data_IF_703606893652
#
_entry.id   IF_703606893652
#
_cell.length_a   1.000
_cell.length_b   1.000
_cell.length_c   1.000
_cell.angle_alpha   90.00
_cell.angle_beta   90.00
_cell.angle_gamma   90.00
#
_symmetry.space_group_name_H-M   'P 1'
#
loop_
_entity.id
_entity.type
_entity.pdbx_description
1 polymer ?
#
# COMPACT_ATOMS: atom_id res chain seq x y z
N UNK A 1 20.45 -30.86 13.03
CA UNK A 1 19.53 -30.62 11.71
C UNK A 1 18.91 -29.26 11.80
N UNK A 2 20.23 -28.40 11.49
CA UNK A 2 19.56 -26.55 11.60
C UNK A 2 18.99 -26.40 10.06
N UNK A 3 17.41 -26.48 10.14
CA UNK A 3 16.76 -25.81 8.83
C UNK A 3 17.21 -24.58 9.08
N UNK A 4 17.99 -24.16 8.48
CA UNK A 4 18.19 -22.19 8.06
C UNK A 4 16.93 -22.07 7.41
N UNK A 5 15.95 -21.23 7.97
CA UNK A 5 15.04 -20.53 7.29
C UNK A 5 15.81 -18.74 7.03
N UNK A 6 15.99 -19.33 5.93
CA UNK A 6 16.57 -18.08 5.24
C UNK A 6 15.26 -17.19 5.12
N UNK A 7 15.32 -16.24 5.39
CA UNK A 7 14.37 -14.45 5.14
C UNK A 7 14.94 -14.16 3.74
N UNK A 8 13.70 -15.05 2.61
CA UNK A 8 13.87 -14.48 1.54
C UNK A 8 13.45 -13.43 1.47
N UNK A 9 14.41 -11.92 1.39
CA UNK A 9 14.26 -10.81 1.04
C UNK A 9 12.88 -10.84 -0.48
N UNK A 10 11.85 -10.84 -0.47
CA UNK A 10 11.23 -10.49 -1.64
C UNK A 10 10.83 -9.36 -1.61
N UNK A 11 10.73 -8.66 -0.89
CA UNK A 11 10.28 -7.33 -0.87
C UNK A 11 11.13 -5.89 -1.60
N UNK A 12 12.59 -6.08 -1.42
CA UNK A 12 13.40 -5.28 -1.58
C UNK A 12 14.50 -5.56 -2.95
N UNK A 13 14.18 -6.77 -3.85
CA UNK A 13 14.75 -6.90 -4.30
C UNK A 13 13.72 -6.67 -5.83
N UNK A 14 12.69 -6.38 -5.67
CA UNK A 14 12.01 -5.65 -6.83
C UNK A 14 12.56 -4.53 -7.51
N UNK A 15 14.29 -4.46 -7.65
CA UNK A 15 14.56 -2.84 -8.00
C UNK A 15 14.39 -2.79 -9.56
N UNK A 16 13.61 -3.42 -9.80
CA UNK A 16 12.78 -2.78 -10.84
C UNK A 16 11.36 -3.18 -11.13
N UNK A 17 10.08 -2.29 -10.91
CA UNK A 17 8.82 -2.65 -11.34
C UNK A 17 8.66 -2.89 -12.61
N UNK A 18 9.55 -2.11 -13.25
CA UNK A 18 9.23 -2.19 -14.85
C UNK A 18 9.51 -3.68 -15.33
N UNK A 19 10.38 -4.39 -14.97
CA UNK A 19 10.47 -5.99 -15.70
C UNK A 19 9.43 -7.15 -15.59
N UNK A 20 8.33 -6.86 -14.50
CA UNK A 20 7.98 -7.95 -14.08
C UNK A 20 6.78 -7.64 -13.94
N UNK A 21 5.58 -8.53 -14.56
CA UNK A 21 4.02 -8.00 -14.45
C UNK A 21 3.87 -9.41 -13.02
N UNK A 22 2.53 -8.83 -12.03
CA UNK A 22 2.29 -9.78 -10.89
C UNK A 22 1.00 -9.82 -11.29
N UNK A 23 0.78 -11.71 -10.88
CA UNK A 23 -0.34 -12.75 -11.37
C UNK A 23 -0.85 -13.22 -10.23
N UNK A 24 -2.07 -13.25 -9.54
CA UNK A 24 -2.61 -14.62 -8.84
C UNK A 24 -2.32 -15.84 -9.74
N UNK A 25 -2.19 -16.68 -9.36
CA UNK A 25 -2.22 -18.03 -9.70
C UNK A 25 -3.99 -18.79 -9.42
N UNK A 26 -4.65 -19.04 -10.25
CA UNK A 26 -5.72 -19.79 -9.30
C UNK A 26 -6.05 -21.28 -9.90
N UNK A 27 -5.06 -21.67 -11.09
CA UNK A 27 -5.05 -23.00 -11.30
C UNK A 27 -3.79 -23.43 -12.01
N UNK A 28 -3.05 -24.58 -11.69
CA UNK A 28 -2.05 -24.90 -12.57
C UNK A 28 -2.56 -26.38 -13.04
N UNK A 29 -2.26 -26.66 -14.67
CA UNK A 29 -2.84 -27.76 -15.13
C UNK A 29 -1.38 -27.93 -16.13
N UNK A 30 -1.14 -29.25 -15.82
CA UNK A 30 -0.12 -30.02 -17.19
C UNK A 30 -0.84 -30.66 -18.35
N UNK A 31 -0.40 -30.81 -19.00
CA UNK A 31 -1.02 -31.87 -20.41
C UNK A 31 0.09 -32.73 -20.42
N UNK A 32 1.17 -32.63 -19.79
CA UNK A 32 2.46 -33.36 -20.33
C UNK A 32 3.62 -32.84 -19.30
N UNK A 33 4.75 -33.17 -19.32
CA UNK A 33 6.12 -32.79 -18.38
C UNK A 33 7.18 -31.82 -18.76
N UNK A 34 6.32 -31.13 -20.05
CA UNK A 34 6.95 -30.04 -20.64
C UNK A 34 5.85 -28.90 -21.10
N UNK A 35 4.31 -29.40 -21.17
CA UNK A 35 3.47 -28.31 -20.88
C UNK A 35 2.66 -28.42 -20.02
N UNK A 36 2.89 -27.40 -19.17
CA UNK A 36 2.65 -26.98 -17.80
C UNK A 36 1.93 -25.77 -17.42
N UNK A 37 0.79 -25.07 -17.47
CA UNK A 37 0.02 -23.62 -17.82
C UNK A 37 -0.53 -23.31 -16.72
N UNK A 38 -0.61 -22.31 -16.03
CA UNK A 38 -1.09 -21.56 -14.82
C UNK A 38 -2.61 -20.53 -15.38
N UNK A 39 -3.32 -20.73 -14.96
CA UNK A 39 -4.42 -19.85 -15.43
C UNK A 39 -4.38 -19.05 -13.88
N UNK A 40 -4.53 -17.31 -14.33
CA UNK A 40 -4.07 -16.29 -13.52
C UNK A 40 -5.10 -15.47 -13.82
N UNK A 41 -5.23 -14.13 -12.73
CA UNK A 41 -6.05 -12.99 -12.30
C UNK A 41 -4.61 -12.12 -12.66
N UNK A 42 -4.23 -10.93 -13.62
CA UNK A 42 -3.34 -9.86 -13.27
C UNK A 42 -3.59 -9.13 -12.51
N UNK A 43 -2.84 -8.53 -11.98
CA UNK A 43 -2.57 -7.76 -11.07
C UNK A 43 -1.98 -6.80 -11.60
N UNK A 44 -2.64 -5.17 -11.74
CA UNK A 44 -2.08 -3.77 -11.88
C UNK A 44 -1.27 -2.98 -11.49
N UNK A 45 0.37 -2.53 -11.90
CA UNK A 45 0.76 -1.39 -10.99
C UNK A 45 -0.66 -0.03 -11.69
N UNK A 46 -0.53 0.95 -10.26
CA UNK A 46 -1.34 2.24 -10.86
C UNK A 46 -1.22 2.52 -11.95
N UNK A 47 0.29 2.83 -12.51
CA UNK A 47 0.91 3.48 -13.66
C UNK A 47 0.10 2.81 -14.85
N UNK A 48 -0.58 1.49 -14.89
CA UNK A 48 -0.28 0.45 -16.33
C UNK A 48 -2.13 0.60 -16.23
N UNK A 49 -2.54 1.15 -15.74
CA UNK A 49 -4.58 1.62 -15.32
C UNK A 49 -4.56 2.41 -16.60
N UNK A 50 -5.33 1.83 -17.76
CA UNK A 50 -5.60 2.52 -19.13
C UNK A 50 -6.43 3.97 -19.18
N UNK A 51 -6.16 4.41 -19.87
CA UNK A 51 -6.60 5.74 -20.07
C UNK A 51 -8.09 6.02 -20.44
N UNK A 52 -9.00 6.23 -19.54
CA UNK A 52 -10.77 6.41 -19.74
C UNK A 52 -10.94 5.45 -18.70
N UNK A 53 -10.27 4.60 -17.79
CA UNK A 53 -10.49 3.87 -16.17
C UNK A 53 -11.80 4.61 -15.45
N UNK A 54 -13.18 3.96 -15.42
CA UNK A 54 -13.54 4.64 -13.97
C UNK A 54 -13.19 4.71 -12.87
N UNK A 55 -13.31 5.75 -11.92
CA UNK A 55 -13.06 5.91 -10.73
C UNK A 55 -14.52 6.90 -10.14
N UNK A 56 -15.38 5.78 -9.85
CA UNK A 56 -16.67 6.53 -9.65
C UNK A 56 -17.36 7.42 -10.47
N UNK A 57 -17.88 8.19 -10.78
CA UNK A 57 -17.65 9.12 -11.93
C UNK A 57 -16.82 9.79 -12.73
N UNK A 58 -15.95 9.73 -11.96
CA UNK A 58 -14.19 10.55 -12.73
C UNK A 58 -13.35 9.59 -13.79
N UNK A 59 -13.21 9.94 -15.05
CA UNK A 59 -12.36 9.08 -16.11
C UNK A 59 -10.97 9.41 -15.48
N UNK A 60 -9.98 8.74 -15.38
CA UNK A 60 -8.52 8.67 -14.85
C UNK A 60 -8.14 7.76 -15.85
N UNK A 61 -6.32 7.95 -15.91
CA UNK A 61 -5.79 7.05 -16.35
C UNK A 61 -4.48 7.20 -15.31
N UNK A 62 -3.59 5.87 -15.70
CA UNK A 62 -2.40 5.61 -14.70
C UNK A 62 -2.25 5.94 -13.20
N UNK A 63 -1.41 6.52 -12.25
CA UNK A 63 -1.45 6.54 -10.85
C UNK A 63 -2.24 7.77 -10.58
N UNK A 64 -3.48 7.08 -9.72
CA UNK A 64 -3.79 8.67 -8.99
C UNK A 64 -3.07 8.77 -7.66
N UNK A 65 -3.51 10.19 -7.15
CA UNK A 65 -2.64 10.99 -6.03
C UNK A 65 -2.93 10.46 -4.80
N UNK A 66 -4.47 9.27 -4.51
CA UNK A 66 -4.16 8.50 -3.91
C UNK A 66 -3.47 7.01 -3.48
N UNK A 67 -3.08 6.55 -4.11
CA UNK A 67 -2.24 5.67 -4.74
C UNK A 67 -1.07 5.61 -3.97
N UNK A 68 -0.49 4.60 -3.14
CA UNK A 68 0.57 4.53 -2.50
C UNK A 68 1.57 3.83 -3.28
N UNK A 69 3.09 3.85 -2.82
CA UNK A 69 3.95 3.41 -3.49
C UNK A 69 4.06 1.91 -3.90
N UNK A 70 3.71 0.96 -2.78
CA UNK A 70 3.39 -0.36 -3.29
C UNK A 70 1.99 -1.32 -3.34
N UNK A 71 1.31 -0.09 -3.72
CA UNK A 71 -0.04 -0.42 -4.07
C UNK A 71 -0.11 -1.10 -5.33
N UNK A 72 -0.60 -2.45 -5.44
CA UNK A 72 -1.20 -2.80 -7.05
C UNK A 72 -2.90 -2.93 -6.82
N UNK A 73 -3.30 -3.09 -7.92
CA UNK A 73 -4.55 -2.95 -8.32
C UNK A 73 -5.11 -4.44 -8.64
N UNK A 74 -6.07 -5.12 -7.85
CA UNK A 74 -6.43 -6.81 -8.48
C UNK A 74 -7.01 -6.60 -9.48
N UNK A 75 -6.95 -7.59 -10.22
CA UNK A 75 -8.15 -7.65 -11.67
C UNK A 75 -8.74 -8.77 -11.79
N UNK A 76 -10.32 -8.41 -12.43
CA UNK A 76 -10.57 -9.86 -12.87
C UNK A 76 -10.34 -9.92 -14.32
N UNK A 77 -8.94 -9.66 -14.70
CA UNK A 77 -8.47 -10.38 -16.11
C UNK A 77 -7.19 -11.26 -16.26
N UNK A 78 -8.37 -12.18 -16.44
CA UNK A 78 -7.78 -13.51 -16.70
C UNK A 78 -6.83 -13.98 -17.79
N UNK A 79 -6.19 -14.70 -17.79
CA UNK A 79 -5.18 -15.29 -18.78
C UNK A 79 -4.52 -16.67 -18.85
N UNK A 80 -3.83 -17.37 -19.54
CA UNK A 80 -3.42 -18.87 -19.26
C UNK A 80 -1.65 -18.27 -19.37
N UNK A 81 -0.82 -18.84 -18.47
CA UNK A 81 0.91 -18.41 -18.65
C UNK A 81 1.29 -19.60 -18.94
N UNK A 82 2.31 -20.34 -19.22
CA UNK A 82 3.27 -21.32 -19.27
C UNK A 82 3.92 -20.69 -18.03
N UNK A 83 3.75 -22.08 -17.35
CA UNK A 83 4.85 -21.57 -15.76
C UNK A 83 6.51 -21.34 -16.11
N UNK A 84 7.22 -21.57 -16.93
CA UNK A 84 7.82 -21.22 -17.25
C UNK A 84 8.31 -19.43 -17.44
N UNK A 85 7.41 -18.86 -17.38
CA UNK A 85 7.36 -17.34 -17.39
C UNK A 85 7.43 -17.25 -15.91
N UNK A 86 7.05 -17.63 -15.04
CA UNK A 86 7.52 -17.43 -13.66
C UNK A 86 8.48 -17.57 -13.23
N UNK A 87 8.92 -16.10 -12.23
CA UNK A 87 10.29 -16.20 -12.08
C UNK A 87 10.18 -16.38 -10.75
N UNK A 88 8.94 -15.96 -9.45
CA UNK A 88 9.04 -15.96 -8.15
C UNK A 88 7.58 -16.06 -7.52
N UNK A 89 7.62 -16.61 -6.39
CA UNK A 89 6.85 -15.90 -5.28
C UNK A 89 6.99 -14.71 -4.83
N UNK A 90 5.35 -13.93 -4.82
CA UNK A 90 5.56 -12.41 -3.96
C UNK A 90 4.15 -12.59 -3.37
N UNK A 91 4.38 -11.63 -1.91
CA UNK A 91 3.23 -11.92 -0.90
C UNK A 91 2.80 -10.29 -0.87
N UNK A 92 1.77 -10.15 -1.79
CA UNK A 92 0.69 -9.09 -1.91
C UNK A 92 -0.90 -9.05 -1.07
N UNK A 93 -0.69 -8.45 0.22
CA UNK A 93 -1.76 -8.77 0.96
C UNK A 93 -2.72 -7.65 0.79
N UNK A 94 -4.28 -8.17 1.25
CA UNK A 94 -5.26 -7.22 0.75
C UNK A 94 -5.51 -6.16 1.74
N UNK A 95 -5.16 -5.42 2.04
CA UNK A 95 -5.38 -4.53 3.44
C UNK A 95 -7.20 -4.09 2.84
N UNK A 96 -7.31 -3.85 4.03
CA UNK A 96 -8.82 -3.68 4.58
C UNK A 96 -8.67 -2.18 5.56
N UNK A 97 -9.35 -0.90 5.13
CA UNK A 97 -8.64 0.64 5.25
C UNK A 97 -9.12 0.44 7.28
N UNK A 98 -9.96 -0.31 7.80
CA UNK A 98 -10.37 -0.56 8.80
C UNK A 98 -9.58 -1.45 10.33
N UNK A 99 -8.81 -2.00 9.43
CA UNK A 99 -7.52 -2.29 10.38
C UNK A 99 -6.19 -1.77 10.25
N UNK A 100 -5.82 -1.04 11.71
CA UNK A 100 -5.22 -0.26 11.83
C UNK A 100 -4.36 -1.18 12.49
N UNK A 101 -3.80 -2.41 12.06
CA UNK A 101 -2.58 -2.80 12.57
C UNK A 101 -1.41 -3.00 12.06
N UNK A 102 -1.72 -2.77 10.42
CA UNK A 102 -1.17 -3.59 9.58
C UNK A 102 0.15 -2.23 9.03
N UNK A 103 1.12 -2.22 8.84
CA UNK A 103 2.48 -1.92 8.57
C UNK A 103 2.68 -1.87 6.89
N UNK A 104 2.13 -1.10 6.11
CA UNK A 104 2.24 -1.52 4.50
C UNK A 104 4.04 -1.29 3.92
N UNK A 105 4.90 -2.18 4.70
CA UNK A 105 6.16 -2.41 4.06
C UNK A 105 6.54 -3.09 2.56
N UNK A 106 5.38 -4.24 2.66
CA UNK A 106 5.54 -4.93 1.23
C UNK A 106 4.38 -4.54 0.43
N UNK A 107 4.31 -5.54 -0.87
CA UNK A 107 3.07 -5.02 -1.90
C UNK A 107 1.90 -5.48 -1.26
N UNK A 108 0.76 -4.45 -1.53
CA UNK A 108 -0.54 -4.82 -0.80
C UNK A 108 -1.43 -4.58 -2.25
N UNK A 109 -2.81 -4.93 -1.84
CA UNK A 109 -4.36 -4.24 -2.52
C UNK A 109 -5.18 -3.56 -1.73
N UNK A 110 -5.88 -2.83 -2.36
CA UNK A 110 -7.27 -2.17 -1.69
C UNK A 110 -8.26 -2.34 -2.59
N UNK A 111 -7.85 -1.87 -4.08
CA UNK A 111 -8.81 -1.70 -4.97
C UNK A 111 -8.69 -2.97 -5.88
N UNK A 112 -10.02 -3.34 -6.32
CA UNK A 112 -9.88 -3.81 -7.99
C UNK A 112 -10.23 -2.99 -8.91
N UNK A 113 -9.95 -3.37 -10.10
CA UNK A 113 -10.23 -3.26 -11.89
C UNK A 113 -10.84 -4.63 -12.32
N UNK A 114 -12.04 -3.63 -12.83
CA UNK A 114 -12.66 -4.45 -13.48
C UNK A 114 -12.77 -4.19 -15.21
N UNK A 115 -11.65 -5.58 -15.49
CA UNK A 115 -11.19 -4.92 -17.15
C UNK A 115 -12.02 -5.19 -18.00
N UNK A 116 -13.42 -6.03 -18.02
CA UNK A 116 -14.60 -5.64 -19.01
C UNK A 116 -15.45 -4.13 -18.88
N UNK A 117 -15.19 -3.85 -17.78
CA UNK A 117 -16.20 -2.31 -17.78
C UNK A 117 -14.93 -1.30 -17.46
N UNK A 118 -14.23 -1.80 -17.72
CA UNK A 118 -12.80 -0.43 -17.46
C UNK A 118 -13.20 0.38 -15.71
N UNK A 119 -13.69 -0.31 -15.05
CA UNK A 119 -14.33 0.91 -13.54
C UNK A 119 -13.61 0.08 -12.49
N UNK A 120 -13.23 0.98 -11.69
CA UNK A 120 -12.36 0.61 -10.24
C UNK A 120 -13.35 0.58 -9.54
N UNK A 121 -13.60 0.01 -8.18
CA UNK A 121 -13.47 -0.20 -6.97
C UNK A 121 -13.83 0.66 -6.12
N UNK A 122 -14.74 1.43 -5.38
CA UNK A 122 -14.65 1.96 -4.03
C UNK A 122 -13.50 2.13 -3.09
N UNK A 123 -13.37 3.61 -2.63
CA UNK A 123 -12.18 3.35 -1.62
C UNK A 123 -12.41 3.87 -0.71
N UNK A 124 -12.44 3.98 0.79
CA UNK A 124 -12.56 5.18 1.87
C UNK A 124 -12.52 6.18 1.68
N UNK A 125 -13.28 7.08 1.50
CA UNK A 125 -13.08 8.71 1.32
C UNK A 125 -12.96 9.22 2.43
N UNK A 126 -11.93 9.85 2.79
CA UNK A 126 -11.88 10.58 4.25
C UNK A 126 -11.68 12.22 4.05
N UNK A 127 -11.20 12.91 4.42
CA UNK A 127 -11.39 14.09 4.57
C UNK A 127 -12.62 14.60 4.53
N UNK A 128 -12.91 15.88 4.59
CA UNK A 128 -13.77 17.42 3.96
C UNK A 128 -13.58 17.24 2.67
N UNK A 129 -12.65 17.03 1.85
CA UNK A 129 -12.32 16.92 0.70
C UNK A 129 -13.24 16.32 0.25
N UNK A 130 -13.55 15.11 0.98
CA UNK A 130 -13.89 13.75 -0.19
C UNK A 130 -13.39 12.76 -0.89
N UNK A 131 -11.82 12.73 -0.65
CA UNK A 131 -10.60 12.53 -1.61
C UNK A 131 -10.35 10.90 -0.78
N UNK A 132 -9.81 9.87 -1.20
CA UNK A 132 -9.37 8.74 -0.32
C UNK A 132 -7.80 9.07 0.32
N UNK A 133 -7.24 8.93 0.76
CA UNK A 133 -5.97 8.67 1.49
C UNK A 133 -5.35 7.81 0.72
N UNK A 134 -3.80 8.71 0.39
CA UNK A 134 -2.57 8.00 0.43
C UNK A 134 -2.22 7.28 2.00
N UNK A 135 -1.96 6.21 1.77
CA UNK A 135 -0.91 5.71 3.07
C UNK A 135 -0.09 5.80 3.31
N UNK A 136 1.04 6.69 2.55
CA UNK A 136 2.68 6.68 2.39
C UNK A 136 1.84 8.60 2.92
N UNK A 137 1.29 9.29 3.12
CA UNK A 137 0.80 10.23 3.56
C UNK A 137 0.13 10.39 5.09
N UNK A 138 0.58 11.16 6.00
CA UNK A 138 0.23 11.54 7.42
C UNK A 138 -1.16 11.83 6.86
N UNK A 139 -1.95 10.99 7.85
CA UNK A 139 -3.64 11.94 8.35
C UNK A 139 -3.26 12.10 9.73
N UNK A 140 -4.51 13.04 10.12
CA UNK A 140 -4.33 13.66 10.91
C UNK A 140 -5.77 13.54 11.79
N UNK A 141 -6.23 12.76 12.91
CA UNK A 141 -7.13 12.63 13.47
C UNK A 141 -7.96 13.63 13.80
N UNK A 142 -9.16 13.82 13.95
CA UNK A 142 -9.47 14.68 15.09
C UNK A 142 -9.94 14.64 16.53
N UNK A 143 -9.13 15.54 17.44
CA UNK A 143 -8.81 15.25 18.74
C UNK A 143 -10.02 15.54 19.44
N UNK A 144 -11.10 16.16 18.72
CA UNK A 144 -12.38 16.10 19.54
C UNK A 144 -13.42 14.56 19.45
N UNK A 145 -13.78 13.83 20.66
CA UNK A 145 -14.21 12.54 19.94
C UNK A 145 -15.68 12.58 19.85
N UNK A 146 -16.42 13.58 19.42
CA UNK A 146 -17.29 13.50 18.90
C UNK A 146 -17.55 13.76 17.32
N UNK A 147 -16.21 14.19 16.78
CA UNK A 147 -15.46 14.48 15.81
C UNK A 147 -15.04 13.27 14.81
N UNK A 148 -14.41 12.40 15.46
CA UNK A 148 -13.61 11.02 15.20
C UNK A 148 -13.56 10.79 13.49
N UNK A 149 -12.79 11.89 12.89
CA UNK A 149 -12.82 12.63 11.24
C UNK A 149 -11.34 12.71 11.21
N UNK A 150 -10.92 11.68 10.26
CA UNK A 150 -9.52 11.93 9.66
C UNK A 150 -9.69 13.32 8.33
N UNK A 151 -8.18 13.96 9.00
CA UNK A 151 -8.55 14.94 7.58
C UNK A 151 -6.85 14.82 7.20
N UNK A 152 -6.45 15.25 5.53
CA UNK A 152 -5.47 14.77 4.82
C UNK A 152 -4.38 15.87 5.68
N UNK A 153 -3.24 16.04 5.99
CA UNK A 153 -2.25 17.12 6.42
C UNK A 153 -2.55 18.43 5.58
N UNK A 154 -2.35 18.05 4.72
CA UNK A 154 -2.34 19.49 2.85
C UNK A 154 -3.34 20.33 3.41
N UNK A 155 -4.77 19.13 3.57
CA UNK A 155 -5.91 20.09 3.29
C UNK A 155 -5.99 20.66 4.80
N UNK A 156 -5.56 20.07 5.93
CA UNK A 156 -5.53 20.64 7.32
C UNK A 156 -4.67 22.01 7.49
N UNK A 157 -3.57 21.92 6.37
CA UNK A 157 -2.52 23.27 6.50
C UNK A 157 -3.08 24.07 5.82
N UNK A 158 -3.74 23.74 4.45
CA UNK A 158 -4.60 24.53 3.41
C UNK A 158 -5.28 25.77 3.89
N UNK A 159 -6.23 25.12 4.70
CA UNK A 159 -7.16 25.66 5.81
C UNK A 159 -7.29 26.58 7.08
N UNK A 160 -6.15 26.48 7.66
CA UNK A 160 -4.97 26.65 8.56
C UNK A 160 -4.42 28.29 7.61
N UNK A 161 -4.05 27.84 7.09
CA UNK A 161 -2.90 28.99 6.06
C UNK A 161 -4.22 29.89 5.42
N UNK A 162 -5.18 29.90 4.78
CA UNK A 162 -6.86 30.15 4.56
C UNK A 162 -6.98 31.28 5.55
N UNK A 163 -7.67 30.57 7.02
CA UNK A 163 -8.09 31.72 8.05
C UNK A 163 -7.04 32.37 8.04
N UNK A 164 -5.94 31.90 8.21
CA UNK A 164 -4.58 33.14 8.31
C UNK A 164 -4.73 34.20 7.94
N UNK A 165 -4.51 33.84 6.15
CA UNK A 165 -4.58 34.72 5.02
C UNK A 165 -5.76 35.52 5.45
N UNK A 166 -6.66 35.01 5.65
CA UNK A 166 -8.23 36.27 5.60
C UNK A 166 -8.36 37.31 7.29
N UNK A 167 -7.74 36.35 8.21
CA UNK A 167 -7.47 37.80 9.03
C UNK A 167 -6.28 38.79 8.75
N UNK A 168 -5.33 38.18 7.80
CA UNK A 168 -3.97 39.07 8.21
C UNK A 168 -3.37 40.10 6.50
N UNK A 169 -4.14 39.39 5.97
CA UNK A 169 -4.25 39.70 4.43
C UNK A 169 -3.10 39.73 3.79
N UNK A 170 -2.05 40.10 3.29
CA UNK A 170 -0.84 40.67 2.73
C UNK A 170 0.25 41.63 3.28
N UNK A 171 -0.48 42.44 4.20
CA UNK A 171 -0.07 43.41 4.46
C UNK A 171 0.39 43.42 6.06
N UNK A 172 -0.10 42.64 6.83
CA UNK A 172 0.34 42.53 7.96
C UNK A 172 1.11 41.53 8.74
N UNK A 173 2.16 41.59 9.04
CA UNK A 173 2.81 40.62 9.57
C UNK A 173 2.50 40.12 10.86
N UNK A 174 2.80 38.43 10.84
CA UNK A 174 2.23 37.75 11.77
C UNK A 174 3.38 37.82 12.97
N UNK A 175 3.20 37.76 13.98
CA UNK A 175 3.55 38.65 15.46
C UNK A 175 3.31 37.16 15.81
N UNK A 176 4.42 36.34 16.47
CA UNK A 176 4.24 35.51 17.58
C UNK A 176 4.36 36.22 18.57
N UNK A 177 2.95 36.21 19.67
CA UNK A 177 3.30 36.22 21.02
C UNK A 177 4.14 35.88 21.35
N UNK A 178 5.40 36.07 22.12
CA UNK A 178 6.44 35.38 23.37
C UNK A 178 5.75 34.87 24.09
N UNK A 179 5.82 34.00 24.68
CA UNK A 179 5.94 33.36 26.22
C UNK A 179 5.93 34.47 26.85
N UNK A 180 5.37 34.78 28.09
CA UNK A 180 6.11 35.60 28.92
C UNK A 180 6.49 34.91 29.70
N UNK A 181 7.90 34.51 29.64
CA UNK A 181 8.83 33.86 30.92
C UNK A 181 9.18 35.19 31.84
N UNK A 182 7.65 34.84 32.94
CA UNK A 182 8.29 35.24 34.15
C UNK A 182 9.55 35.27 34.64
N UNK A 183 10.46 35.95 34.87
CA UNK A 183 12.22 35.99 35.71
C UNK A 183 11.34 36.46 36.94
N UNK A 184 11.53 34.66 38.03
CA UNK A 184 11.62 35.35 39.37
C UNK A 184 13.07 35.40 39.45
N UNK A 185 12.89 36.27 40.36
CA UNK A 185 14.47 37.00 40.74
C UNK A 185 15.26 36.25 41.29
N UNK A 186 16.73 35.98 41.42
CA UNK A 186 17.27 35.38 42.94
C UNK A 186 17.47 36.06 44.03
N UNK A 187 16.97 35.33 44.88
CA UNK A 187 17.15 35.61 46.59
C UNK A 187 17.85 33.86 46.88
N UNK A 188 19.20 34.67 47.24
CA UNK A 188 19.82 33.27 48.17
C UNK A 188 19.92 33.16 49.34
N UNK A 189 19.22 32.01 50.04
CA UNK A 189 19.59 31.50 51.17
C UNK A 189 19.53 30.00 50.72
N UNK A 190 20.55 29.57 51.76
CA UNK A 190 21.33 28.20 52.38
C UNK A 190 20.52 27.89 53.46
N UNK A 191 19.98 26.36 53.05
CA UNK A 191 19.84 25.72 54.59
C UNK A 191 19.65 24.21 53.95
N UNK A 192 20.30 23.26 53.84
CA UNK A 192 20.10 21.86 54.23
C UNK A 192 20.30 21.09 55.19
N UNK A 193 19.51 19.74 55.54
CA UNK A 193 18.63 18.62 54.65
C UNK A 193 17.97 17.96 55.88
N UNK A 194 17.29 17.03 55.09
CA UNK A 194 16.77 15.77 55.89
C UNK A 194 15.48 14.93 55.11
N UNK A 195 15.54 13.84 55.09
CA UNK A 195 15.40 12.93 54.14
C UNK A 195 13.55 12.00 54.06
N UNK A 196 13.52 10.89 53.27
CA UNK A 196 12.17 10.08 54.06
C UNK A 196 11.78 9.90 52.69
N UNK A 197 12.21 8.58 52.38
CA UNK A 197 11.06 7.47 51.49
C UNK A 197 9.81 7.67 50.35
N UNK A 198 10.13 7.18 49.42
CA UNK A 198 8.88 6.13 49.01
C UNK A 198 7.44 6.77 48.24
N UNK A 199 7.06 6.21 47.19
CA UNK A 199 5.57 6.27 46.73
C UNK A 199 5.57 5.73 45.57
N UNK A 200 5.49 5.19 44.88
CA UNK A 200 4.46 4.33 43.57
C UNK A 200 3.37 4.73 43.24
N UNK A 201 3.29 4.77 41.80
CA UNK A 201 2.18 4.99 41.54
C UNK A 201 2.07 4.31 39.73
N UNK A 202 1.46 3.61 40.01
CA UNK A 202 1.28 2.76 38.52
C UNK A 202 0.34 2.92 37.77
N UNK A 203 0.02 4.12 36.69
CA UNK A 203 -1.07 4.22 35.75
C UNK A 203 -1.85 2.99 35.29
N UNK A 204 -2.56 2.34 36.21
CA UNK A 204 -3.74 1.07 35.33
C UNK A 204 -4.35 1.34 34.02
N UNK A 205 -4.22 0.09 33.31
CA UNK A 205 -5.32 0.57 32.20
C UNK A 205 -6.40 -0.53 32.77
N UNK A 206 -7.63 -0.23 32.64
CA UNK A 206 -9.15 -0.85 33.13
C UNK A 206 -9.39 -0.70 31.55
N UNK A 207 -9.59 -1.92 31.16
CA UNK A 207 -11.10 -2.40 29.97
C UNK A 207 -12.04 -2.89 30.44
N UNK A 208 -13.28 -2.44 29.82
CA UNK A 208 -13.93 -2.78 29.95
C UNK A 208 -14.50 -4.68 28.98
N UNK A 209 -14.65 -5.31 30.02
CA UNK A 209 -15.12 -6.67 29.60
C UNK A 209 -16.96 -6.68 28.95
N UNK A 210 -16.49 -7.00 27.52
CA UNK A 210 -18.27 -7.49 26.79
C UNK A 210 -18.11 -8.87 26.76
N UNK A 211 -18.98 -9.96 27.06
CA UNK A 211 -19.14 -10.97 26.63
C UNK A 211 -20.58 -10.84 25.44
N UNK A 212 -20.14 -11.32 24.05
CA UNK A 212 -21.27 -12.25 23.27
C UNK A 212 -20.97 -13.36 22.65
N UNK A 213 -22.04 -14.21 22.08
CA UNK A 213 -21.92 -15.22 22.31
C UNK A 213 -21.29 -15.87 20.53
N UNK A 214 -20.72 -17.20 21.40
CA UNK A 214 -21.05 -18.59 20.13
C UNK A 214 -21.73 -18.21 19.38
N UNK A 215 -21.08 -18.38 17.85
CA UNK A 215 -21.77 -18.85 16.58
C UNK A 215 -20.41 -19.19 15.84
N UNK A 216 -20.19 -20.55 15.69
CA UNK A 216 -19.08 -21.38 15.03
C UNK A 216 -19.45 -21.21 13.98
N UNK A 217 -19.18 -21.00 13.01
CA UNK A 217 -18.77 -21.67 11.91
C UNK A 217 -16.87 -22.17 11.14
N UNK A 218 -17.01 -22.76 10.51
CA UNK A 218 -15.70 -23.58 10.27
C UNK A 218 -14.62 -22.58 9.65
N UNK A 219 -13.28 -22.26 10.61
CA UNK A 219 -12.26 -21.69 9.75
C UNK A 219 -11.60 -22.60 9.25
N UNK A 220 -11.71 -23.02 7.65
CA UNK A 220 -10.86 -23.62 7.06
C UNK A 220 -9.63 -22.86 7.49
N UNK A 221 -7.99 -23.50 7.80
CA UNK A 221 -7.13 -23.01 8.00
C UNK A 221 -5.99 -23.03 6.80
N UNK A 222 -5.70 -21.73 6.49
CA UNK A 222 -5.22 -20.73 5.56
C UNK A 222 -3.86 -21.46 5.70
N UNK A 223 -3.59 -22.44 4.96
CA UNK A 223 -2.10 -22.62 4.53
C UNK A 223 -1.56 -21.45 4.06
N UNK A 224 -0.46 -20.77 4.43
CA UNK A 224 0.13 -20.20 3.50
C UNK A 224 0.73 -20.71 2.00
N UNK A 225 -0.48 -21.23 1.73
CA UNK A 225 -0.11 -20.67 -0.27
C UNK A 225 0.64 -19.36 -0.79
N UNK A 226 1.43 -19.58 -1.23
CA UNK A 226 1.95 -18.30 -1.72
C UNK A 226 1.63 -18.12 -3.07
N UNK A 227 0.13 -18.03 -3.40
CA UNK A 227 -0.62 -17.99 -4.93
C UNK A 227 0.03 -16.84 -5.89
N UNK A 228 0.56 -15.82 -5.54
CA UNK A 228 0.77 -14.99 -6.29
C UNK A 228 2.35 -14.34 -6.65
N UNK A 229 2.43 -14.13 -7.61
CA UNK A 229 3.84 -14.67 -8.17
C UNK A 229 4.66 -13.06 -8.88
N UNK A 230 5.83 -13.44 -9.58
CA UNK A 230 6.52 -12.23 -10.54
C UNK A 230 6.01 -13.09 -11.76
N UNK A 231 6.00 -12.37 -12.99
CA UNK A 231 5.93 -13.13 -14.61
C UNK A 231 6.54 -12.57 -15.21
N UNK A 232 7.94 -12.66 -15.87
CA UNK A 232 8.70 -11.74 -16.67
C UNK A 232 7.91 -11.26 -17.89
N UNK A 233 8.15 -10.15 -18.09
CA UNK A 233 7.18 -9.47 -19.43
C UNK A 233 8.68 -9.95 -20.22
N UNK A 234 7.49 -10.54 -21.67
CA UNK A 234 8.13 -10.84 -22.87
C UNK A 234 8.86 -9.64 -23.91
N UNK A 235 9.77 -9.06 -23.17
CA UNK A 235 10.53 -8.27 -23.77
C UNK A 235 10.82 -8.74 -25.79
N UNK A 236 10.22 -7.64 -26.63
CA UNK A 236 10.56 -7.70 -27.82
C UNK A 236 12.23 -8.53 -28.34
N UNK A 237 13.19 -8.28 -27.31
CA UNK A 237 14.26 -9.37 -27.53
C UNK A 237 14.02 -10.52 -27.91
N UNK A 238 12.98 -11.32 -27.74
CA UNK A 238 12.77 -12.76 -27.68
C UNK A 238 12.39 -12.97 -30.00
N UNK A 239 11.56 -11.93 -30.30
CA UNK A 239 11.56 -11.59 -31.65
C UNK A 239 12.82 -11.59 -32.49
N UNK A 240 14.09 -11.00 -32.04
CA UNK A 240 15.28 -10.94 -32.44
C UNK A 240 15.95 -12.66 -32.98
N UNK A 241 15.53 -13.22 -31.95
CA UNK A 241 15.70 -14.49 -32.47
C UNK A 241 15.67 -15.75 -33.53
N UNK A 242 14.36 -14.92 -33.69
CA UNK A 242 13.51 -16.08 -35.27
C UNK A 242 14.27 -15.75 -36.29
N UNK A 243 14.43 -14.30 -36.73
CA UNK A 243 14.80 -13.75 -38.09
C UNK A 243 15.98 -14.39 -38.43
N UNK A 244 17.06 -14.67 -37.85
CA UNK A 244 18.36 -15.61 -38.52
C UNK A 244 18.41 -16.59 -38.94
N UNK A 245 17.61 -17.65 -39.35
CA UNK A 245 17.64 -18.50 -39.32
C UNK A 245 17.08 -19.20 -40.83
N UNK A 246 16.60 -18.38 -41.48
CA UNK A 246 16.01 -18.27 -43.39
C UNK A 246 16.71 -17.96 -44.21
N UNK A 247 17.58 -17.88 -44.65
CA UNK A 247 18.66 -17.30 -46.34
C UNK A 247 19.98 -18.41 -46.09
N UNK A 248 19.82 -19.33 -46.92
CA UNK A 248 21.36 -20.05 -47.32
C UNK A 248 21.05 -21.70 -47.99
N UNK A 249 20.15 -21.81 -49.03
CA UNK A 249 21.09 -22.74 -49.74
C UNK A 249 20.17 -22.13 -51.42
N UNK A 250 20.78 -21.53 -52.12
CA UNK A 250 20.64 -22.05 -53.45
C UNK A 250 21.59 -22.08 -54.86
N UNK A 251 21.96 -23.72 -54.62
CA UNK A 251 22.33 -24.48 -55.65
C UNK A 251 22.32 -24.28 -56.80
N UNK A 252 23.44 -23.73 -57.47
CA UNK A 252 23.57 -24.08 -58.81
C UNK A 252 23.62 -24.63 -59.41
N UNK A 253 22.97 -25.25 -60.52
CA UNK A 253 23.16 -25.89 -61.79
C UNK A 253 23.70 -25.59 -62.74
N UNK A 254 24.33 -26.15 -63.55
CA UNK A 254 24.87 -25.84 -65.46
C UNK A 254 23.70 -25.78 -66.44
#
# INVERSE_FOLDING_TARGET
>A
MERQNSLFAGASEVGNKANYWVAQILEVRASDVFHVYARVYWMYWPEELPVGTLDGKRKIAGRQPYHGQHELVASNHMDIINVESVVMGVNVKQWIETNDGDVQETLYWRQAFNYKTSELSSVVVVCKCRTPSNPDKMLVGCPNESCEEWMHYDCLLDDVLARMYDRLGMDMPHKSEKPAIKEETKEDTKDEPKGGTMGDLRYGLLSPLVKSDDRKSPMVANSEIKDQVLVKQLGDESLKGLRNSTTGTTKSLA
#
